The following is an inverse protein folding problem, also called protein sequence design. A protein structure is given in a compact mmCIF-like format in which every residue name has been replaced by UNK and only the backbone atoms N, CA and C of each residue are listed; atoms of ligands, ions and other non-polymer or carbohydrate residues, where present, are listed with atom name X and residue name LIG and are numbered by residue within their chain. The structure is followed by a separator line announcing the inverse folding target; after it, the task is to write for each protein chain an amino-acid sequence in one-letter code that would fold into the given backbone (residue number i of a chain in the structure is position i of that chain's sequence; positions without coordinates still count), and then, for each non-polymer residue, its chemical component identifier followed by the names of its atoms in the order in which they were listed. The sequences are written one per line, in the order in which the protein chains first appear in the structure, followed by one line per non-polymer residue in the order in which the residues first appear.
data_IF_183763748380
#
_entry.id   IF_183763748380
#
_cell.length_a   1.000
_cell.length_b   1.000
_cell.length_c   1.000
_cell.angle_alpha   90.00
_cell.angle_beta   90.00
_cell.angle_gamma   90.00
#
_symmetry.space_group_name_H-M   'P 1'
#
loop_
_entity.id
_entity.type
_entity.pdbx_description
1 polymer ?
#
# COMPACT_ATOMS: atom_id res chain seq x y z
N UNK A 1 -15.44 -27.57 5.97
CA UNK A 1 -15.65 -25.97 5.84
C UNK A 1 -14.98 -25.71 7.31
N UNK A 2 -13.75 -24.92 7.55
CA UNK A 2 -13.50 -24.21 8.98
C UNK A 2 -14.04 -23.20 9.42
N UNK A 3 -14.12 -23.65 10.89
CA UNK A 3 -15.21 -22.70 11.51
C UNK A 3 -15.10 -21.02 12.10
N UNK A 4 -16.04 -20.20 11.96
CA UNK A 4 -15.59 -18.79 11.58
C UNK A 4 -16.46 -18.46 13.47
N UNK A 5 -15.98 -17.66 13.98
CA UNK A 5 -16.28 -16.82 15.17
C UNK A 5 -17.26 -15.91 14.88
N UNK A 6 -17.96 -15.44 15.51
CA UNK A 6 -19.33 -14.47 15.53
C UNK A 6 -18.90 -13.10 15.15
N UNK A 7 -17.77 -13.02 14.72
CA UNK A 7 -17.51 -11.63 14.06
C UNK A 7 -16.88 -12.25 12.58
N UNK A 8 -17.21 -13.10 12.43
CA UNK A 8 -17.00 -13.53 11.22
C UNK A 8 -15.03 -13.94 10.56
N UNK A 9 -14.70 -13.56 11.73
CA UNK A 9 -12.71 -14.41 11.83
C UNK A 9 -12.70 -15.81 11.57
N UNK A 10 -11.59 -16.11 11.31
CA UNK A 10 -11.36 -17.44 11.61
C UNK A 10 -11.08 -17.70 13.10
N UNK A 11 -11.22 -18.75 13.62
CA UNK A 11 -11.12 -19.09 15.02
C UNK A 11 -9.84 -19.18 15.75
N UNK A 12 -8.98 -18.85 16.19
CA UNK A 12 -7.52 -19.05 16.79
C UNK A 12 -6.83 -20.46 16.12
N UNK A 13 -6.10 -20.40 15.92
CA UNK A 13 -5.38 -21.70 14.82
C UNK A 13 -6.64 -22.38 13.55
N UNK A 14 -7.41 -22.19 13.40
CA UNK A 14 -7.83 -21.60 12.22
C UNK A 14 -8.09 -20.90 10.79
N UNK A 15 -7.67 -21.57 9.58
CA UNK A 15 -6.64 -20.90 8.77
C UNK A 15 -8.33 -20.69 7.54
N UNK A 16 -8.76 -19.91 6.83
CA UNK A 16 -9.00 -19.92 5.57
C UNK A 16 -9.18 -20.90 4.31
N UNK A 17 -7.46 -21.36 4.52
CA UNK A 17 -6.90 -22.28 3.87
C UNK A 17 -6.58 -23.40 4.98
N UNK A 18 -7.61 -24.63 4.97
CA UNK A 18 -7.05 -25.82 5.67
C UNK A 18 -5.62 -26.04 5.46
N UNK A 19 -5.66 -26.50 4.34
CA UNK A 19 -4.20 -27.46 3.79
C UNK A 19 -2.84 -25.97 4.06
N UNK A 20 -2.91 -24.77 4.55
CA UNK A 20 -1.86 -23.67 4.89
C UNK A 20 -0.90 -23.38 3.44
N UNK A 21 0.01 -22.58 3.84
CA UNK A 21 0.78 -22.18 2.49
C UNK A 21 1.36 -23.37 1.92
N UNK A 22 1.41 -23.51 0.52
CA UNK A 22 1.91 -24.49 -0.30
C UNK A 22 3.70 -25.13 0.36
N UNK A 23 3.99 -25.99 0.74
CA UNK A 23 5.57 -26.35 1.45
C UNK A 23 5.95 -26.49 0.31
N UNK A 24 5.55 -26.48 -1.21
CA UNK A 24 6.55 -26.52 -2.23
C UNK A 24 7.41 -25.44 -2.57
N UNK A 25 6.63 -24.15 -1.64
CA UNK A 25 7.74 -23.17 -1.93
C UNK A 25 8.96 -23.13 -1.34
N UNK A 26 8.83 -23.63 0.38
CA UNK A 26 9.72 -23.40 1.46
C UNK A 26 10.32 -24.52 1.20
N UNK A 27 10.10 -26.15 0.46
CA UNK A 27 11.30 -26.72 -0.02
C UNK A 27 11.94 -26.54 -1.37
N UNK A 28 11.67 -25.84 -2.23
CA UNK A 28 12.48 -25.39 -3.44
C UNK A 28 13.65 -24.48 -2.96
N UNK A 29 12.61 -23.30 -2.20
CA UNK A 29 13.63 -22.54 -1.17
C UNK A 29 14.67 -23.36 -0.30
N UNK A 30 14.62 -24.61 0.40
CA UNK A 30 15.88 -25.15 0.74
C UNK A 30 16.70 -25.94 -0.01
N UNK A 31 16.03 -26.43 -1.10
CA UNK A 31 17.00 -27.07 -2.00
C UNK A 31 17.81 -26.01 -2.96
N UNK A 32 17.04 -24.63 -3.11
CA UNK A 32 18.43 -23.84 -3.42
C UNK A 32 19.30 -23.28 -2.27
N UNK A 33 18.77 -23.28 -0.97
CA UNK A 33 19.65 -22.38 -0.07
C UNK A 33 21.46 -23.79 -0.19
N UNK A 34 20.80 -24.93 -0.58
CA UNK A 34 22.14 -25.78 -0.28
C UNK A 34 22.71 -25.64 -1.08
N UNK A 35 22.26 -25.20 -2.06
CA UNK A 35 23.29 -24.48 -3.62
C UNK A 35 24.06 -23.20 -3.60
N UNK A 36 23.48 -22.49 -2.89
CA UNK A 36 23.62 -21.27 -3.01
C UNK A 36 25.35 -20.51 -2.90
N UNK A 37 26.01 -21.28 -2.00
CA UNK A 37 27.78 -20.95 -1.90
C UNK A 37 27.92 -21.23 -4.00
N UNK A 38 27.57 -22.31 -3.84
CA UNK A 38 28.49 -22.77 -5.07
C UNK A 38 28.09 -22.06 -6.00
N UNK A 39 27.02 -21.58 -6.54
CA UNK A 39 25.94 -20.63 -7.20
C UNK A 39 26.92 -19.50 -7.42
N UNK A 40 26.84 -18.87 -5.93
CA UNK A 40 27.55 -17.73 -5.58
C UNK A 40 28.89 -17.34 -6.40
N UNK A 41 29.80 -18.30 -5.58
CA UNK A 41 31.10 -18.33 -6.80
C UNK A 41 31.55 -18.65 -7.76
N UNK A 42 30.45 -18.95 -8.76
CA UNK A 42 30.52 -19.24 -9.96
C UNK A 42 29.71 -17.93 -10.75
N UNK A 43 29.10 -17.26 -10.24
CA UNK A 43 28.51 -16.12 -10.19
C UNK A 43 29.61 -15.06 -10.69
N UNK A 44 29.94 -14.91 -9.16
CA UNK A 44 31.19 -13.93 -9.28
C UNK A 44 32.35 -14.23 -10.20
N UNK A 45 32.59 -15.38 -10.09
CA UNK A 45 33.84 -15.79 -10.78
C UNK A 45 33.10 -15.33 -12.45
N UNK A 46 31.81 -15.70 -13.00
CA UNK A 46 31.65 -15.00 -14.25
C UNK A 46 31.35 -13.39 -14.66
N UNK A 47 31.25 -12.58 -13.16
CA UNK A 47 31.42 -11.25 -13.61
C UNK A 47 32.67 -11.02 -13.68
N UNK A 48 33.92 -11.60 -12.97
CA UNK A 48 35.09 -11.39 -13.31
C UNK A 48 35.49 -11.15 -14.65
N UNK A 49 34.85 -11.97 -15.27
CA UNK A 49 35.68 -12.85 -16.42
C UNK A 49 34.64 -12.00 -17.44
N UNK A 50 33.89 -11.11 -17.27
CA UNK A 50 32.98 -9.72 -17.95
C UNK A 50 31.70 -10.04 -18.46
N UNK A 51 31.38 -11.70 -17.81
CA UNK A 51 30.29 -11.71 -18.20
C UNK A 51 29.18 -10.96 -17.38
N UNK A 52 28.73 -9.64 -18.32
CA UNK A 52 27.69 -8.63 -18.27
C UNK A 52 25.98 -9.35 -17.65
N UNK A 53 25.97 -10.18 -17.66
CA UNK A 53 24.72 -10.73 -16.97
C UNK A 53 24.76 -10.57 -15.57
N UNK A 54 25.94 -11.64 -15.35
CA UNK A 54 26.26 -12.04 -14.11
C UNK A 54 26.56 -10.97 -13.05
N UNK A 55 27.09 -9.56 -14.21
CA UNK A 55 27.45 -8.33 -13.24
C UNK A 55 25.99 -7.73 -12.83
N UNK A 56 25.19 -7.22 -13.56
CA UNK A 56 23.84 -7.12 -13.55
C UNK A 56 23.28 -7.47 -12.60
N UNK A 57 23.52 -9.32 -12.53
CA UNK A 57 22.54 -9.59 -11.47
C UNK A 57 23.43 -9.23 -9.78
N UNK A 58 24.44 -8.79 -9.67
CA UNK A 58 25.11 -8.74 -8.53
C UNK A 58 24.67 -7.09 -8.17
N UNK A 59 24.89 -6.38 -9.34
CA UNK A 59 24.47 -5.07 -9.46
C UNK A 59 23.22 -4.69 -8.65
N UNK A 60 22.26 -5.37 -9.05
CA UNK A 60 20.77 -4.87 -8.85
C UNK A 60 20.54 -5.58 -7.43
N UNK A 61 21.53 -6.52 -6.35
CA UNK A 61 20.98 -6.76 -5.35
C UNK A 61 21.83 -6.15 -4.42
N UNK A 62 23.23 -5.85 -4.73
CA UNK A 62 23.85 -4.45 -3.96
C UNK A 62 23.91 -3.12 -3.73
N UNK A 63 23.56 -2.74 -5.40
CA UNK A 63 23.02 -1.54 -5.12
C UNK A 63 21.53 -1.26 -5.04
N UNK A 64 20.68 -0.89 -3.96
CA UNK A 64 19.21 -0.61 -3.59
C UNK A 64 18.68 0.26 -5.25
N UNK A 65 17.54 -0.57 -5.68
CA UNK A 65 16.98 0.21 -6.86
C UNK A 65 16.54 1.78 -6.28
N UNK A 66 17.02 2.66 -6.93
CA UNK A 66 16.56 3.99 -6.92
C UNK A 66 15.16 4.19 -6.55
N UNK A 67 14.46 4.62 -5.33
CA UNK A 67 13.34 4.47 -5.33
C UNK A 67 12.92 5.68 -6.05
N UNK A 68 11.62 5.74 -6.95
CA UNK A 68 11.25 6.73 -7.46
C UNK A 68 10.60 8.22 -6.19
N UNK A 69 11.50 8.94 -6.19
CA UNK A 69 11.63 10.30 -5.30
C UNK A 69 10.84 11.41 -6.16
N UNK A 70 9.59 12.02 -5.94
CA UNK A 70 9.02 13.14 -6.47
C UNK A 70 10.13 14.13 -5.90
N UNK A 71 9.96 15.28 -6.28
CA UNK A 71 10.64 15.91 -6.25
C UNK A 71 9.52 16.87 -5.35
N UNK A 72 9.69 17.57 -4.55
CA UNK A 72 9.08 18.53 -3.67
C UNK A 72 8.46 19.49 -4.53
N UNK A 73 7.08 19.63 -5.00
CA UNK A 73 6.33 20.63 -5.98
C UNK A 73 5.80 21.66 -5.10
N UNK A 74 5.65 22.90 -5.31
CA UNK A 74 4.80 23.89 -4.76
C UNK A 74 3.34 24.63 -5.82
N UNK A 75 2.32 24.44 -5.08
CA UNK A 75 1.56 24.74 -6.06
C UNK A 75 0.51 25.12 -4.86
N UNK A 76 -0.64 25.97 -5.72
CA UNK A 76 -1.52 26.57 -4.62
C UNK A 76 -2.84 25.69 -4.44
N UNK A 77 -3.05 25.16 -3.57
CA UNK A 77 -4.21 24.57 -3.11
C UNK A 77 -5.52 25.63 -2.51
N UNK A 78 -6.67 25.29 -2.91
CA UNK A 78 -7.62 25.58 -2.64
C UNK A 78 -8.27 25.11 -1.86
N UNK A 79 -8.32 25.68 -0.39
CA UNK A 79 -8.87 24.56 0.89
C UNK A 79 -9.78 25.23 1.10
N UNK A 80 -10.64 25.52 0.34
CA UNK A 80 -11.90 26.13 1.61
C UNK A 80 -12.64 25.15 1.53
N UNK A 81 -13.17 24.03 0.32
CA UNK A 81 -14.09 23.07 0.56
C UNK A 81 -13.17 21.68 -0.20
N UNK A 82 -14.20 20.91 0.34
CA UNK A 82 -13.26 19.40 -0.48
C UNK A 82 -13.37 19.67 -1.97
N UNK A 83 -14.61 19.98 -2.76
CA UNK A 83 -14.34 20.49 -4.29
C UNK A 83 -13.69 20.86 -5.02
N UNK A 84 -13.39 22.37 -4.15
CA UNK A 84 -12.45 23.29 -4.63
C UNK A 84 -10.92 22.92 -4.75
N UNK A 85 -11.05 22.00 -3.42
CA UNK A 85 -9.71 21.37 -3.11
C UNK A 85 -9.07 20.40 -4.83
N UNK A 86 -10.36 19.18 -5.06
CA UNK A 86 -9.75 18.67 -6.32
C UNK A 86 -9.59 19.29 -7.02
N UNK A 87 -10.69 20.51 -7.27
CA UNK A 87 -10.50 21.21 -8.55
C UNK A 87 -9.11 21.95 -9.05
N UNK A 88 -8.59 22.40 -7.82
CA UNK A 88 -6.77 23.04 -8.03
C UNK A 88 -6.13 22.18 -7.80
N UNK A 89 -6.57 21.08 -7.68
CA UNK A 89 -5.17 19.96 -7.71
C UNK A 89 -5.63 19.61 -9.28
N UNK A 90 -6.72 19.14 -10.16
CA UNK A 90 -6.72 19.05 -11.31
C UNK A 90 -6.29 20.70 -12.28
N UNK A 91 -6.50 21.53 -11.55
CA UNK A 91 -6.38 22.27 -12.74
C UNK A 91 -4.45 22.57 -12.41
N UNK A 92 -3.73 22.56 -11.33
CA UNK A 92 -2.24 22.11 -11.39
C UNK A 92 -1.78 21.08 -12.61
N UNK A 93 -2.18 19.78 -12.08
CA UNK A 93 -2.32 19.09 -13.57
C UNK A 93 -1.76 19.44 -14.40
N UNK A 94 -3.39 20.22 -15.16
CA UNK A 94 -3.34 20.53 -16.25
C UNK A 94 -2.61 21.55 -16.73
N UNK A 95 -2.09 22.43 -15.98
CA UNK A 95 -0.78 23.40 -16.21
C UNK A 95 0.39 22.95 -15.68
N UNK A 96 0.84 21.67 -15.78
CA UNK A 96 1.66 21.52 -15.67
C UNK A 96 2.68 21.64 -14.55
N UNK A 97 2.40 21.82 -13.31
CA UNK A 97 2.77 22.14 -12.50
C UNK A 97 2.77 20.92 -11.29
N UNK A 98 2.03 19.74 -11.40
CA UNK A 98 2.15 18.53 -11.06
C UNK A 98 2.40 17.62 -12.21
N UNK A 99 2.86 16.59 -11.63
CA UNK A 99 2.68 15.15 -12.40
C UNK A 99 1.26 14.62 -12.09
N UNK A 100 0.90 13.97 -13.39
CA UNK A 100 -0.25 13.28 -12.75
C UNK A 100 -0.51 12.22 -12.09
N UNK A 101 0.38 11.18 -11.47
CA UNK A 101 0.89 10.45 -10.76
C UNK A 101 0.46 11.09 -9.22
N UNK A 102 1.33 12.35 -9.41
CA UNK A 102 1.06 13.08 -7.95
C UNK A 102 -0.22 13.89 -7.50
N UNK A 103 -0.60 14.32 -8.59
CA UNK A 103 -2.21 14.43 -8.57
C UNK A 103 -3.35 13.69 -8.28
N UNK A 104 -3.45 12.31 -8.67
CA UNK A 104 -3.88 10.85 -8.32
C UNK A 104 -3.84 11.20 -6.83
N UNK A 105 -2.66 10.95 -6.07
CA UNK A 105 -2.23 10.58 -4.79
C UNK A 105 -3.29 11.67 -4.15
N UNK A 106 -2.68 13.01 -4.47
CA UNK A 106 -3.50 14.01 -3.53
C UNK A 106 -4.90 13.98 -3.54
N UNK A 107 -5.85 13.63 -4.42
CA UNK A 107 -7.27 13.43 -4.88
C UNK A 107 -7.44 11.70 -4.05
N UNK A 108 -6.83 11.26 -4.29
CA UNK A 108 -6.74 9.94 -3.62
C UNK A 108 -6.83 10.13 -1.70
N UNK A 109 -6.17 11.06 -1.42
CA UNK A 109 -5.95 11.50 -0.21
C UNK A 109 -6.58 12.54 0.54
N UNK A 110 -7.58 13.38 -0.36
CA UNK A 110 -8.50 14.09 -0.34
C UNK A 110 -9.87 12.84 -0.19
N UNK A 111 -9.84 12.17 -0.86
CA UNK A 111 -11.17 11.19 -0.51
C UNK A 111 -10.72 10.02 0.47
N UNK A 112 -9.56 10.12 1.22
CA UNK A 112 -9.65 9.84 2.49
C UNK A 112 -10.12 11.03 3.59
N UNK A 113 -10.15 12.30 3.54
CA UNK A 113 -10.30 12.84 4.24
C UNK A 113 -11.63 13.20 4.42
N UNK A 114 -12.66 13.13 2.93
CA UNK A 114 -13.56 13.23 3.21
C UNK A 114 -15.09 12.15 3.97
N UNK A 115 -14.19 10.79 3.79
CA UNK A 115 -14.59 9.66 4.38
C UNK A 115 -14.64 9.78 5.94
N UNK A 116 -13.55 10.85 6.11
CA UNK A 116 -13.25 11.23 7.68
C UNK A 116 -14.29 12.16 7.88
N UNK A 117 -14.48 13.26 7.60
CA UNK A 117 -15.09 13.58 8.35
C UNK A 117 -16.90 13.22 8.27
N UNK A 118 -17.22 12.50 6.68
CA UNK A 118 -18.50 12.13 6.64
C UNK A 118 -18.77 11.13 7.76
N UNK A 119 -17.59 10.17 8.39
CA UNK A 119 -18.01 9.52 9.90
C UNK A 119 -17.94 10.44 11.25
N UNK A 120 -16.75 11.53 10.91
CA UNK A 120 -17.55 11.85 12.31
C UNK A 120 -18.95 12.79 12.48
N UNK A 121 -19.61 13.44 11.24
CA UNK A 121 -20.56 14.17 11.17
C UNK A 121 -21.85 13.31 11.18
N UNK A 122 -21.82 12.04 10.68
CA UNK A 122 -22.74 10.53 11.01
C UNK A 122 -22.85 10.20 12.41
N UNK A 123 -21.62 9.99 13.24
CA UNK A 123 -22.10 9.97 14.53
C UNK A 123 -22.07 11.15 15.27
N UNK A 124 -21.93 12.14 15.35
CA UNK A 124 -22.13 13.47 15.58
C UNK A 124 -24.08 13.46 15.79
N UNK A 125 -24.46 13.26 14.49
CA UNK A 125 -25.92 13.07 14.21
C UNK A 125 -26.84 11.57 14.85
N UNK A 126 -25.89 10.67 14.60
CA UNK A 126 -26.68 9.42 15.65
C UNK A 126 -26.29 9.87 16.95
N UNK A 127 -25.75 10.72 17.80
CA UNK A 127 -25.61 10.96 19.16
C UNK A 127 -26.78 12.28 19.47
N UNK A 128 -26.94 12.99 18.44
CA UNK A 128 -28.58 14.15 18.66
C UNK A 128 -29.44 13.18 18.23
N UNK A 129 -29.51 12.09 17.68
CA UNK A 129 -31.07 11.54 17.50
C UNK A 129 -31.31 10.53 18.48
N UNK A 130 -30.03 9.43 19.30
CA UNK A 130 -30.30 8.72 20.35
C UNK A 130 -30.71 9.94 21.68
N UNK A 131 -30.35 11.06 22.17
CA UNK A 131 -30.79 12.06 22.94
C UNK A 131 -32.17 12.42 22.85
N UNK A 132 -32.10 12.66 21.49
CA UNK A 132 -34.09 12.99 21.14
C UNK A 132 -35.01 11.78 21.43
N UNK A 133 -34.27 10.74 20.84
CA UNK A 133 -35.20 9.73 21.68
C UNK A 133 -35.30 9.60 22.89
N UNK A 134 -34.60 9.33 23.71
CA UNK A 134 -34.97 9.43 24.97
C UNK A 134 -35.45 10.42 25.81
N UNK A 135 -35.64 11.55 25.32
CA UNK A 135 -36.04 12.65 25.92
C UNK A 135 -37.78 12.35 25.30
N UNK A 136 -37.95 11.43 24.81
CA UNK A 136 -39.41 11.29 24.02
C UNK A 136 -40.05 10.15 24.76
N UNK A 137 -39.25 9.73 25.58
CA UNK A 137 -39.28 8.26 26.33
C UNK A 137 -39.58 8.54 28.13
N UNK A 138 -39.21 10.14 28.06
CA UNK A 138 -39.55 10.50 29.85
C UNK A 138 -40.62 11.05 29.39
#
# INVERSE_FOLDING_TARGET
MTERDKSGKWKPGQSGNPGGRSGQTQELRARLAEGADAVTKKVLAAAKKGDMQACRLILERLVPPIKPTSEPVQFELEDTDLPSAAKSIMRAVAGGQLAPDQGKSLIEGLGAVARVIEVAELQKAVEELRTQMEGMQQ
#
